data_IF_576960703035
#
_entry.id   IF_576960703035
#
_cell.length_a   1.000
_cell.length_b   1.000
_cell.length_c   1.000
_cell.angle_alpha   90.00
_cell.angle_beta   90.00
_cell.angle_gamma   90.00
#
_symmetry.space_group_name_H-M   'P 1'
#
loop_
_entity.id
_entity.type
_entity.pdbx_description
1 polymer ?
#
# COMPACT_ATOMS: atom_id res chain seq x y z
N UNK A 1 -0.95 4.58 24.31
CA UNK A 1 -0.08 4.91 22.77
C UNK A 1 -1.20 4.82 21.87
N UNK A 2 -1.29 5.10 21.11
CA UNK A 2 -2.22 5.80 19.74
C UNK A 2 -1.53 4.85 18.88
N UNK A 3 -1.99 3.63 18.21
CA UNK A 3 -1.52 3.78 16.41
C UNK A 3 -2.02 3.34 15.75
N UNK A 4 -2.25 4.01 14.34
CA UNK A 4 -2.82 3.92 13.60
C UNK A 4 -2.24 2.89 12.33
N UNK A 5 -3.07 2.15 11.94
CA UNK A 5 -2.51 0.74 10.52
C UNK A 5 -3.30 1.38 9.30
N UNK A 6 -2.22 1.65 8.41
CA UNK A 6 -2.76 1.88 7.28
C UNK A 6 -2.38 0.88 6.28
N UNK A 7 -3.08 -0.28 5.75
CA UNK A 7 -3.10 -1.08 5.01
C UNK A 7 -3.17 -1.12 3.39
N UNK A 8 -2.30 -1.02 2.83
CA UNK A 8 -2.37 -0.42 1.50
C UNK A 8 -1.80 -1.16 0.47
N UNK A 9 -2.68 -1.35 -0.46
CA UNK A 9 -2.35 -2.42 -1.57
C UNK A 9 -2.33 -1.54 -3.22
N UNK A 10 -1.74 -0.05 -2.85
CA UNK A 10 -1.26 0.77 -3.72
C UNK A 10 -1.17 0.08 -5.31
N UNK A 11 -1.73 0.18 -5.85
CA UNK A 11 -1.41 -0.74 -6.96
C UNK A 11 -2.01 0.26 -8.64
N UNK A 12 -1.65 1.07 -9.28
CA UNK A 12 -0.57 1.84 -8.40
C UNK A 12 -0.90 2.99 -7.30
N UNK A 13 0.75 3.19 -6.56
CA UNK A 13 -0.08 4.55 -5.60
C UNK A 13 -0.12 5.72 -6.24
N UNK A 14 -1.10 6.37 -5.53
CA UNK A 14 -1.71 7.87 -6.03
C UNK A 14 -2.15 8.75 -4.98
N UNK A 15 -2.21 9.97 -5.26
CA UNK A 15 -2.48 11.12 -3.98
C UNK A 15 -3.64 11.09 -3.20
N UNK A 16 -4.62 10.06 -3.64
CA UNK A 16 -5.62 9.73 -2.93
C UNK A 16 -4.96 8.39 -1.78
N UNK A 17 -3.89 7.82 -1.97
CA UNK A 17 -3.28 6.68 -1.15
C UNK A 17 -2.64 8.11 0.16
N UNK A 18 -2.11 9.11 -0.58
CA UNK A 18 -0.77 10.03 0.24
C UNK A 18 -1.57 10.70 1.46
N UNK A 19 -3.03 11.09 0.69
CA UNK A 19 -3.86 11.85 1.74
C UNK A 19 -4.50 11.32 2.88
N UNK A 20 -4.78 9.91 2.78
CA UNK A 20 -4.91 8.51 3.63
C UNK A 20 -4.17 9.09 4.50
N UNK A 21 -2.84 8.33 4.53
CA UNK A 21 -1.63 8.58 5.37
C UNK A 21 -1.71 9.48 5.69
N UNK A 22 -1.47 11.21 5.26
CA UNK A 22 -1.53 12.55 6.28
C UNK A 22 -2.78 12.23 6.98
N UNK A 23 -3.84 11.96 6.65
CA UNK A 23 -4.64 11.95 7.21
C UNK A 23 -4.70 11.23 8.84
N UNK A 24 -4.21 10.01 9.05
CA UNK A 24 -3.71 8.83 9.95
C UNK A 24 -2.80 9.36 10.30
N UNK A 25 -2.16 9.95 10.01
CA UNK A 25 -0.75 10.89 10.88
C UNK A 25 -0.93 12.36 11.29
N UNK A 26 -2.15 12.92 11.14
CA UNK A 26 -2.36 14.33 12.07
C UNK A 26 -1.84 15.39 11.10
N UNK A 27 -1.01 14.88 10.09
CA UNK A 27 -0.56 15.87 9.22
C UNK A 27 -1.13 16.94 8.55
N UNK A 28 -2.53 16.38 8.02
CA UNK A 28 -3.25 16.78 7.26
C UNK A 28 -4.51 16.76 7.48
N UNK A 29 -5.33 17.54 7.60
CA UNK A 29 -7.07 17.48 7.47
C UNK A 29 -7.78 18.20 6.51
N UNK A 30 -8.03 17.66 5.64
CA UNK A 30 -8.77 18.52 4.61
C UNK A 30 -10.58 19.53 5.01
N UNK A 31 -9.90 20.12 4.39
CA UNK A 31 -11.57 20.60 4.39
C UNK A 31 -12.94 19.90 4.28
N UNK A 32 -13.06 19.36 3.22
CA UNK A 32 -13.62 17.93 2.98
C UNK A 32 -13.84 16.91 4.57
N UNK A 33 -13.05 16.73 4.45
CA UNK A 33 -13.05 15.61 6.02
C UNK A 33 -13.64 16.16 6.48
N UNK A 34 -13.08 17.52 7.32
CA UNK A 34 -13.81 18.42 8.00
C UNK A 34 -15.31 18.57 7.78
N UNK A 35 -15.84 19.02 6.91
CA UNK A 35 -17.22 19.29 6.69
C UNK A 35 -18.16 18.10 6.89
N UNK A 36 -17.28 17.20 6.50
CA UNK A 36 -17.92 15.30 7.22
C UNK A 36 -18.08 15.11 8.99
N UNK A 37 -17.77 15.70 9.48
CA UNK A 37 -17.34 15.87 10.78
C UNK A 37 -15.97 14.82 11.37
N UNK A 38 -15.21 14.54 10.37
CA UNK A 38 -13.93 14.17 11.03
C UNK A 38 -13.00 15.42 11.64
N UNK A 39 -12.42 14.44 12.94
CA UNK A 39 -11.80 15.10 13.79
C UNK A 39 -10.25 15.00 12.96
N UNK A 40 -9.14 15.90 13.49
CA UNK A 40 -8.19 15.79 13.11
C UNK A 40 -7.06 14.40 14.19
N UNK A 41 -6.37 13.20 13.53
CA UNK A 41 -6.05 12.19 14.28
C UNK A 41 -4.86 12.82 15.04
N UNK A 42 -4.81 12.29 16.38
CA UNK A 42 -3.35 11.95 16.95
C UNK A 42 -2.95 10.91 17.84
N UNK A 43 -2.73 9.94 16.50
CA UNK A 43 -1.83 9.24 16.11
C UNK A 43 -0.32 9.35 16.74
N UNK A 44 0.21 8.15 17.87
CA UNK A 44 1.79 8.66 18.40
C UNK A 44 2.50 8.17 17.65
N UNK A 45 2.25 6.88 16.61
CA UNK A 45 2.78 6.05 15.46
C UNK A 45 1.61 5.96 14.63
N UNK A 46 2.40 6.16 13.52
CA UNK A 46 1.48 5.31 11.88
C UNK A 46 2.34 4.40 11.04
N UNK A 47 1.65 3.40 10.75
CA UNK A 47 2.40 2.48 9.97
C UNK A 47 1.65 1.55 9.03
N UNK A 48 2.03 2.12 8.13
CA UNK A 48 1.95 1.92 6.97
C UNK A 48 2.57 0.98 6.31
N UNK A 49 1.58 -0.39 6.45
CA UNK A 49 1.42 -1.80 5.49
C UNK A 49 1.96 -1.53 3.63
N UNK A 50 2.40 -1.83 3.36
CA UNK A 50 2.17 -1.83 1.81
C UNK A 50 2.62 -3.44 0.55
N UNK A 51 2.54 -3.44 -0.06
CA UNK A 51 2.37 -4.83 -1.08
C UNK A 51 2.92 -4.68 -1.97
N UNK A 52 4.05 -5.52 -2.71
CA UNK A 52 4.48 -5.77 -3.68
C UNK A 52 3.87 -6.65 -5.11
N UNK A 53 2.23 -6.56 -4.59
CA UNK A 53 1.79 -7.58 -5.76
C UNK A 53 1.27 -6.77 -6.67
N UNK A 54 1.35 -7.51 -8.05
CA UNK A 54 1.24 -6.97 -9.00
C UNK A 54 -0.55 -6.86 -9.29
N UNK A 55 -0.52 -6.03 -10.14
CA UNK A 55 -2.36 -6.17 -10.93
C UNK A 55 -1.97 -6.36 -12.05
N UNK A 56 -3.24 -7.25 -12.98
CA UNK A 56 -3.08 -7.44 -13.86
C UNK A 56 -2.30 -8.38 -14.35
N UNK A 57 -2.15 -8.99 -13.85
CA UNK A 57 -1.05 -10.38 -13.52
C UNK A 57 -1.42 -11.39 -12.42
N UNK A 58 -1.74 -12.77 -13.51
CA UNK A 58 -1.71 -13.64 -12.06
C UNK A 58 -0.67 -14.91 -12.02
N UNK A 59 -0.65 -15.25 -10.96
CA UNK A 59 0.63 -15.87 -10.37
C UNK A 59 0.52 -17.10 -10.88
N UNK A 60 1.24 -18.05 -11.68
CA UNK A 60 1.29 -18.78 -12.05
C UNK A 60 2.99 -20.16 -10.48
N UNK A 61 2.38 -21.16 -10.40
CA UNK A 61 3.23 -21.55 -10.32
C UNK A 61 3.97 -22.88 -10.77
N UNK A 62 4.98 -23.28 -11.38
CA UNK A 62 5.55 -24.30 -11.84
C UNK A 62 6.37 -25.06 -11.01
N UNK A 63 6.57 -26.25 -10.85
CA UNK A 63 7.25 -27.05 -10.36
C UNK A 63 8.36 -27.46 -11.33
N UNK A 64 9.51 -27.30 -11.54
CA UNK A 64 10.83 -27.59 -11.97
C UNK A 64 11.97 -28.46 -11.84
N UNK A 65 12.26 -29.68 -11.85
CA UNK A 65 13.03 -30.31 -10.97
C UNK A 65 12.83 -30.07 -9.51
N UNK A 66 11.35 -30.71 -8.99
CA UNK A 66 11.20 -30.17 -8.08
C UNK A 66 11.56 -29.45 -7.07
N UNK A 67 11.57 -27.98 -7.34
CA UNK A 67 11.55 -26.51 -7.22
C UNK A 67 10.48 -25.47 -7.78
N UNK A 68 9.74 -25.07 -6.85
CA UNK A 68 8.54 -24.64 -6.98
C UNK A 68 9.17 -22.92 -7.27
N UNK A 69 8.74 -22.55 -9.14
CA UNK A 69 9.28 -21.46 -9.90
C UNK A 69 7.87 -21.06 -9.73
N UNK A 70 7.49 -19.81 -9.18
CA UNK A 70 6.85 -18.36 -9.36
C UNK A 70 6.93 -17.49 -10.40
N UNK A 71 5.67 -17.48 -11.22
CA UNK A 71 5.55 -16.47 -12.69
C UNK A 71 4.35 -15.61 -12.53
N UNK A 72 4.38 -14.60 -13.32
CA UNK A 72 3.42 -13.66 -13.56
C UNK A 72 2.91 -13.16 -14.54
N UNK A 73 1.73 -13.56 -14.75
CA UNK A 73 1.08 -13.50 -16.65
C UNK A 73 0.37 -12.90 -16.38
N UNK A 74 0.70 -11.90 -17.45
CA UNK A 74 -0.22 -11.03 -17.93
C UNK A 74 -1.76 -11.70 -17.87
N UNK A 75 -3.29 -10.72 -17.86
CA UNK A 75 -4.22 -11.01 -17.69
C UNK A 75 -4.86 -9.93 -19.04
N UNK A 76 -5.07 -10.98 -20.34
CA UNK A 76 -5.54 -10.20 -20.92
C UNK A 76 -7.05 -8.93 -20.67
N UNK A 77 -7.01 -7.77 -21.40
CA UNK A 77 -7.39 -6.47 -20.72
C UNK A 77 -7.09 -5.66 -19.96
N UNK A 78 -6.54 -6.60 -19.15
CA UNK A 78 -5.99 -5.09 -17.80
C UNK A 78 -4.54 -4.83 -18.05
N UNK A 79 -4.31 -3.85 -17.50
CA UNK A 79 -3.14 -2.86 -17.44
C UNK A 79 -1.97 -4.05 -16.37
N UNK A 80 -1.14 -4.84 -16.80
CA UNK A 80 -0.25 -5.34 -16.26
C UNK A 80 1.08 -4.56 -15.22
N UNK A 81 1.08 -4.97 -14.24
CA UNK A 81 1.97 -3.81 -13.54
C UNK A 81 2.29 -5.11 -12.83
N UNK A 82 3.70 -5.31 -13.18
CA UNK A 82 4.49 -6.85 -12.27
C UNK A 82 5.13 -6.16 -10.82
N UNK A 83 5.40 -7.68 -10.27
CA UNK A 83 5.68 -7.32 -9.14
C UNK A 83 6.70 -6.36 -8.54
N UNK A 84 7.82 -7.24 -8.78
CA UNK A 84 9.58 -6.26 -9.48
C UNK A 84 9.22 -4.99 -9.34
N UNK A 85 9.03 -4.28 -10.42
CA UNK A 85 8.41 -2.78 -10.55
C UNK A 85 7.80 -2.68 -9.78
N UNK A 86 6.42 -3.03 -8.72
CA UNK A 86 6.21 -2.22 -7.70
C UNK A 86 6.89 -2.57 -6.50
N UNK A 87 7.71 -3.79 -6.36
CA UNK A 87 9.12 -3.49 -5.25
C UNK A 87 10.28 -2.47 -5.35
N UNK A 88 11.02 -2.47 -6.86
CA UNK A 88 11.68 -0.77 -7.00
C UNK A 88 10.57 0.17 -6.60
N UNK A 89 9.49 0.27 -7.00
CA UNK A 89 9.13 1.76 -6.38
C UNK A 89 8.68 2.02 -5.47
N UNK A 90 8.17 1.03 -4.11
CA UNK A 90 8.38 1.34 -3.23
C UNK A 90 9.79 1.01 -2.33
N UNK A 91 10.90 0.58 -2.72
CA UNK A 91 12.07 0.27 -2.26
C UNK A 91 12.81 1.83 -2.28
N UNK A 92 13.02 2.31 -3.71
CA UNK A 92 13.37 2.84 -4.01
C UNK A 92 12.86 4.69 -4.40
N UNK A 93 11.56 4.59 -4.00
CA UNK A 93 11.26 6.22 -5.01
C UNK A 93 10.10 6.29 -3.49
N UNK A 94 9.25 5.93 -3.26
CA UNK A 94 7.93 5.62 -2.07
C UNK A 94 8.65 5.63 -0.24
N UNK A 95 9.91 6.15 -0.75
CA UNK A 95 10.47 6.06 0.51
C UNK A 95 9.76 7.40 1.85
N UNK A 96 10.15 7.18 3.19
CA UNK A 96 9.55 8.42 3.97
C UNK A 96 10.04 9.56 3.59
N UNK A 97 11.75 10.06 3.09
CA UNK A 97 11.98 11.07 2.66
C UNK A 97 11.58 11.49 1.62
N UNK A 98 11.10 10.67 0.57
CA UNK A 98 10.81 11.41 -0.74
C UNK A 98 9.23 11.64 -0.83
N UNK A 99 8.29 11.31 0.05
CA UNK A 99 7.10 11.24 0.92
C UNK A 99 6.70 12.24 1.65
N UNK A 100 7.60 12.85 2.19
CA UNK A 100 8.11 14.14 3.08
C UNK A 100 7.67 13.67 4.40
N UNK A 101 7.88 12.21 4.76
CA UNK A 101 7.49 11.90 6.02
C UNK A 101 8.64 11.85 7.13
N UNK A 102 9.47 12.10 6.52
CA UNK A 102 11.23 12.29 7.62
C UNK A 102 10.85 12.81 9.09
N UNK A 103 11.02 12.41 10.19
CA UNK A 103 11.01 13.11 11.24
C UNK A 103 9.33 13.23 11.98
N UNK A 104 8.30 12.14 11.12
CA UNK A 104 7.22 12.45 11.64
C UNK A 104 6.47 10.92 12.44
N UNK A 105 5.33 10.67 12.67
CA UNK A 105 5.21 9.52 13.12
C UNK A 105 4.98 8.53 12.29
N UNK A 106 4.87 8.75 10.63
CA UNK A 106 5.13 7.58 9.84
C UNK A 106 5.85 6.73 9.42
N UNK A 107 5.44 5.35 9.48
CA UNK A 107 6.53 4.90 9.42
C UNK A 107 6.07 3.49 7.86
N UNK A 108 6.95 3.86 6.83
CA UNK A 108 6.51 2.97 5.48
C UNK A 108 7.10 1.49 5.54
N UNK A 109 6.34 0.25 5.79
CA UNK A 109 6.62 -1.23 6.32
C UNK A 109 6.86 -1.71 4.88
N UNK A 110 7.80 -1.99 4.33
CA UNK A 110 7.40 -2.76 2.89
C UNK A 110 7.39 -4.40 3.23
N UNK A 111 7.40 -5.31 2.06
CA UNK A 111 7.21 -6.80 2.33
C UNK A 111 8.83 -7.23 2.79
N UNK A 112 9.88 -6.20 2.72
CA UNK A 112 11.28 -6.91 2.45
C UNK A 112 11.63 -6.64 3.98
N UNK A 113 11.26 -5.63 4.68
CA UNK A 113 10.72 -5.52 6.38
C UNK A 113 9.96 -6.79 6.87
N UNK A 114 8.91 -6.56 6.48
CA UNK A 114 7.62 -6.87 7.20
C UNK A 114 7.97 -8.79 7.17
N UNK A 115 8.31 -9.16 6.27
CA UNK A 115 8.64 -10.48 5.73
C UNK A 115 6.62 -11.24 4.88
N UNK A 116 6.09 -10.05 4.86
CA UNK A 116 4.37 -9.90 4.70
C UNK A 116 4.13 -9.47 3.46
N UNK A 117 3.55 -10.12 2.17
CA UNK A 117 2.94 -9.25 1.34
C UNK A 117 1.51 -8.85 1.29
N UNK A 118 1.22 -9.20 1.96
CA UNK A 118 -0.30 -8.65 2.63
C UNK A 118 -0.71 -7.70 3.61
N UNK A 119 -1.06 -6.36 3.19
CA UNK A 119 -1.03 -5.53 3.95
C UNK A 119 -2.14 -5.19 4.90
N UNK A 120 -2.91 -6.21 4.48
CA UNK A 120 -4.20 -6.67 5.99
C UNK A 120 -3.77 -7.53 6.85
N UNK A 121 -2.97 -8.71 6.16
CA UNK A 121 -2.69 -9.50 7.27
C UNK A 121 -1.27 -9.12 8.04
N UNK A 122 -0.47 -8.21 7.56
CA UNK A 122 0.26 -7.37 8.65
C UNK A 122 -0.53 -6.69 9.59
N UNK A 123 -1.19 -6.02 9.11
CA UNK A 123 -2.40 -4.97 10.21
C UNK A 123 -2.87 -5.81 10.91
N UNK A 124 -3.36 -6.85 10.79
CA UNK A 124 -4.42 -8.04 11.86
C UNK A 124 -3.34 -8.95 12.63
N UNK A 125 -1.91 -9.21 11.95
CA UNK A 125 -0.96 -10.03 12.85
C UNK A 125 -0.72 -8.93 14.06
N UNK A 126 -0.43 -7.74 13.70
CA UNK A 126 -0.06 -6.64 14.74
C UNK A 126 -1.27 -6.52 15.95
N UNK A 127 -2.51 -6.42 15.35
CA UNK A 127 -4.19 -6.47 16.44
C UNK A 127 -3.71 -7.68 16.96
N UNK A 128 -3.70 -8.70 16.74
CA UNK A 128 -3.75 -10.00 16.91
C UNK A 128 -2.81 -10.10 18.42
N UNK A 129 -1.71 -9.95 17.94
CA UNK A 129 -0.39 -10.09 19.19
C UNK A 129 -1.28 -9.29 20.38
N UNK A 130 -1.58 -7.86 19.85
CA UNK A 130 -2.00 -6.82 21.19
C UNK A 130 -2.84 -7.67 21.61
N UNK A 131 -4.16 -8.04 21.49
CA UNK A 131 -5.67 -8.97 21.69
C UNK A 131 -4.75 -10.14 22.53
N UNK A 132 -4.54 -10.91 22.25
CA UNK A 132 -3.56 -11.98 22.55
C UNK A 132 -3.03 -11.77 24.06
N UNK A 133 -1.76 -10.65 24.44
CA UNK A 133 -1.37 -10.22 25.30
C UNK A 133 -2.46 -9.27 26.03
N UNK A 134 -3.72 -8.34 25.51
CA UNK A 134 -4.89 -7.76 26.90
C UNK A 134 -5.31 -9.14 27.23
N UNK A 135 -6.02 -10.24 26.28
CA UNK A 135 -6.49 -11.20 27.12
C UNK A 135 -5.79 -12.10 28.16
N UNK A 136 -4.76 -12.04 27.97
CA UNK A 136 -3.40 -12.72 29.53
C UNK A 136 -3.31 -11.96 30.28
N UNK A 137 -3.69 -10.92 30.31
CA UNK A 137 -3.73 -9.70 31.22
C UNK A 137 -2.23 -9.53 31.15
N UNK A 138 -1.14 -9.43 29.90
CA UNK A 138 0.43 -9.26 30.28
C UNK A 138 0.22 -8.02 30.45
N UNK A 139 1.42 -7.33 30.95
CA UNK A 139 1.24 -5.61 30.90
C UNK A 139 2.04 -5.36 29.56
N UNK A 140 2.63 -5.86 29.22
CA UNK A 140 3.63 -5.61 27.56
C UNK A 140 2.72 -6.48 26.45
N UNK A 141 2.73 -5.88 25.15
CA UNK A 141 2.82 -6.77 24.14
C UNK A 141 3.75 -6.25 23.24
N UNK A 142 4.32 -7.36 22.07
CA UNK A 142 5.05 -6.63 21.22
C UNK A 142 4.73 -6.97 19.70
N UNK A 143 4.83 -5.83 19.35
CA UNK A 143 4.10 -5.82 18.08
C UNK A 143 5.74 -6.93 17.08
N UNK A 144 5.29 -7.78 16.18
CA UNK A 144 5.36 -8.66 15.67
C UNK A 144 6.06 -8.26 14.25
N UNK A 145 5.51 -6.62 14.02
CA UNK A 145 6.97 -6.54 12.74
C UNK A 145 7.90 -5.19 13.28
N UNK A 146 7.66 -4.30 13.93
CA UNK A 146 8.67 -3.94 14.34
C UNK A 146 10.08 -4.34 15.67
N UNK A 147 9.24 -5.42 16.30
CA UNK A 147 9.73 -5.85 17.26
C UNK A 147 9.73 -4.85 18.73
N UNK A 148 9.02 -4.29 18.92
CA UNK A 148 9.21 -2.86 19.85
C UNK A 148 7.94 -3.59 20.70
N UNK A 149 8.47 -3.09 22.22
CA UNK A 149 6.83 -3.51 23.42
C UNK A 149 6.60 -2.62 23.46
N UNK A 150 5.41 -2.38 23.78
CA UNK A 150 3.73 -1.14 23.98
C UNK A 150 3.31 -1.96 25.45
N UNK A 151 2.72 -0.65 26.18
CA UNK A 151 2.26 -1.26 27.39
C UNK A 151 0.70 -1.45 27.08
N UNK A 152 0.33 -2.54 27.72
CA UNK A 152 -1.15 -2.87 27.40
C UNK A 152 -2.37 -2.62 27.56
N UNK A 153 -2.09 -1.69 28.64
CA UNK A 153 -3.06 -1.05 29.49
C UNK A 153 -3.22 0.67 28.88
N UNK A 154 -2.26 1.00 27.96
CA UNK A 154 -2.24 2.38 27.36
C UNK A 154 -2.31 1.95 25.89
N UNK A 155 -2.86 0.94 25.16
CA UNK A 155 -2.48 0.49 24.08
C UNK A 155 -4.15 0.94 23.05
N UNK A 156 -4.06 1.97 21.85
CA UNK A 156 -5.18 1.97 20.91
C UNK A 156 -4.74 1.48 19.71
N UNK A 157 -5.20 0.84 18.81
CA UNK A 157 -5.22 0.53 17.42
C UNK A 157 -6.27 1.05 16.75
N UNK A 158 -5.64 1.99 15.61
CA UNK A 158 -6.69 2.05 14.80
C UNK A 158 -6.64 1.87 13.30
N UNK A 159 -7.66 0.99 12.34
CA UNK A 159 -7.12 0.58 11.55
C UNK A 159 -7.93 1.76 10.21
N UNK A 160 -7.24 2.06 9.82
CA UNK A 160 -7.46 3.60 8.34
C UNK A 160 -7.62 2.70 6.89
N UNK A 161 -8.37 2.86 6.31
CA UNK A 161 -9.07 2.37 4.89
C UNK A 161 -9.84 3.49 4.59
N UNK A 162 -9.92 3.27 3.34
CA UNK A 162 -10.57 3.75 1.94
C UNK A 162 -12.31 2.92 2.16
N UNK A 163 -13.42 4.14 2.09
CA UNK A 163 -14.63 3.80 2.32
C UNK A 163 -14.82 2.13 1.18
N UNK A 164 -14.28 2.11 -0.15
CA UNK A 164 -14.13 1.02 -0.70
C UNK A 164 -13.84 -0.02 -0.23
N UNK A 165 -12.65 -0.38 0.88
CA UNK A 165 -12.42 -1.15 1.21
C UNK A 165 -12.38 -1.62 3.11
N UNK A 166 -13.86 -0.51 3.26
CA UNK A 166 -14.38 -0.78 4.76
C UNK A 166 -14.97 -2.24 4.81
N UNK A 167 -15.43 -2.76 3.79
CA UNK A 167 -16.37 -4.63 3.83
C UNK A 167 -15.19 -4.92 4.29
N UNK A 168 -13.79 -4.73 4.51
CA UNK A 168 -12.88 -5.55 4.64
C UNK A 168 -12.29 -5.76 6.12
N UNK A 169 -13.29 -4.85 7.31
CA UNK A 169 -13.13 -4.32 8.19
C UNK A 169 -14.59 -4.26 9.03
N UNK A 170 -15.67 -4.98 8.49
CA UNK A 170 -16.94 -5.14 8.78
C UNK A 170 -17.21 -5.03 10.60
N UNK A 171 -18.06 -4.03 11.43
CA UNK A 171 -18.16 -4.17 12.65
C UNK A 171 -18.32 -5.63 12.97
N UNK A 172 -18.98 -6.21 11.85
CA UNK A 172 -19.39 -7.92 12.56
C UNK A 172 -18.08 -8.91 12.46
N UNK A 173 -17.21 -8.52 11.93
CA UNK A 173 -15.96 -9.03 11.44
C UNK A 173 -15.08 -8.66 12.48
N UNK A 174 -15.22 -7.54 12.71
CA UNK A 174 -14.36 -6.54 14.25
C UNK A 174 -14.77 -6.98 15.47
N UNK A 175 -15.81 -7.18 15.52
CA UNK A 175 -16.42 -8.03 17.02
C UNK A 175 -16.23 -9.78 17.12
N UNK A 176 -16.41 -10.19 15.80
CA UNK A 176 -15.75 -11.77 16.05
C UNK A 176 -14.32 -11.71 16.05
N UNK A 177 -13.58 -11.01 15.72
CA UNK A 177 -12.01 -11.35 16.30
C UNK A 177 -11.54 -10.59 17.69
N UNK A 178 -12.27 -9.49 18.02
CA UNK A 178 -12.42 -8.80 18.69
C UNK A 178 -12.53 -8.08 20.15
N UNK A 179 -13.70 -9.00 20.06
CA UNK A 179 -14.95 -8.76 20.75
C UNK A 179 -14.87 -7.29 21.65
N UNK A 180 -14.58 -8.02 23.16
CA UNK A 180 -14.76 -6.59 24.20
C UNK A 180 -13.83 -5.36 23.32
N UNK A 181 -12.93 -5.50 23.08
CA UNK A 181 -11.53 -4.60 22.63
C UNK A 181 -12.26 -4.05 21.62
N UNK A 182 -13.30 -4.16 20.62
CA UNK A 182 -13.73 -3.47 19.45
C UNK A 182 -14.88 -2.71 20.29
N UNK A 183 -15.46 -3.31 20.94
CA UNK A 183 -16.72 -2.47 21.52
C UNK A 183 -16.49 -1.49 22.54
N UNK A 184 -15.07 -1.52 23.30
CA UNK A 184 -14.47 -0.60 24.28
C UNK A 184 -13.50 0.57 23.79
N UNK A 185 -13.27 0.63 21.79
CA UNK A 185 -12.64 1.61 21.07
C UNK A 185 -11.22 1.15 21.41
N UNK A 186 -10.65 0.32 21.99
CA UNK A 186 -9.05 -0.19 21.68
C UNK A 186 -9.03 -0.83 20.87
N UNK A 187 -9.69 -1.41 19.73
CA UNK A 187 -9.32 -1.72 18.31
C UNK A 187 -9.89 -1.27 17.73
N UNK A 188 -10.44 0.01 16.82
CA UNK A 188 -11.19 0.65 15.83
C UNK A 188 -10.76 0.60 14.51
N UNK A 189 -11.80 0.78 13.58
CA UNK A 189 -11.89 0.77 12.26
C UNK A 189 -12.47 2.51 11.87
N UNK A 190 -11.32 3.45 11.28
CA UNK A 190 -12.23 4.39 10.69
C UNK A 190 -11.93 3.94 9.30
N UNK A 191 -13.29 4.44 8.09
CA UNK A 191 -13.27 4.08 6.98
C UNK A 191 -13.54 5.82 6.46
N UNK A 192 -12.23 6.62 6.08
CA UNK A 192 -11.88 7.74 5.45
C UNK A 192 -12.32 7.67 3.80
N UNK A 193 -13.92 8.88 3.32
CA UNK A 193 -14.03 9.03 2.21
C UNK A 193 -13.39 9.18 1.40
N UNK A 194 -13.38 9.12 0.24
CA UNK A 194 -12.78 9.45 -1.14
C UNK A 194 -12.88 11.41 -1.33
N UNK A 195 -11.79 11.84 -0.61
CA UNK A 195 -11.76 13.42 -0.98
C UNK A 195 -10.62 13.81 -2.04
N UNK A 196 -10.12 12.95 -2.61
CA UNK A 196 -9.14 13.44 -4.15
C UNK A 196 -9.79 12.93 -5.17
N UNK A 197 -10.32 13.53 -5.77
CA UNK A 197 -10.87 13.16 -7.25
C UNK A 197 -9.63 12.13 -8.16
N UNK A 198 -9.39 11.15 -7.65
CA UNK A 198 -8.27 10.53 -8.70
C UNK A 198 -8.98 9.34 -7.79
N UNK A 199 -9.08 8.37 -9.32
CA UNK A 199 -9.38 6.87 -9.14
C UNK A 199 -8.20 6.41 -10.07
N UNK A 200 -8.12 4.69 -9.24
CA UNK A 200 -7.33 3.81 -9.48
C UNK A 200 -7.66 3.15 -11.42
N UNK A 201 -9.29 3.79 -11.64
CA UNK A 201 -9.24 3.67 -12.91
C UNK A 201 -8.71 4.13 -14.09
N UNK A 202 -8.97 5.66 -13.48
CA UNK A 202 -8.64 6.39 -14.36
C UNK A 202 -7.29 6.38 -14.66
N UNK A 203 -6.30 5.91 -13.37
CA UNK A 203 -4.54 6.10 -13.56
C UNK A 203 -4.41 4.82 -14.31
N UNK A 204 -5.34 3.29 -14.48
CA UNK A 204 -5.17 2.81 -15.13
C UNK A 204 -5.04 3.34 -16.42
N UNK A 205 -5.74 3.99 -17.01
CA UNK A 205 -6.54 4.37 -18.54
C UNK A 205 -5.24 4.96 -18.90
N UNK A 206 -4.44 6.21 -17.76
CA UNK A 206 -3.17 6.47 -18.77
C UNK A 206 -2.18 5.66 -18.44
N UNK A 207 -2.37 4.43 -18.02
CA UNK A 207 -1.22 3.33 -17.90
C UNK A 207 -1.03 2.78 -19.34
N UNK A 208 -2.65 2.35 -19.67
CA UNK A 208 -2.71 1.68 -20.82
C UNK A 208 -2.70 2.66 -22.17
N UNK A 209 -2.81 4.13 -21.99
CA UNK A 209 -2.61 5.04 -23.04
C UNK A 209 -0.86 5.71 -23.03
N UNK A 210 -0.47 4.80 -21.99
CA UNK A 210 1.09 5.59 -22.43
C UNK A 210 1.53 7.00 -21.88
N UNK A 211 0.02 7.75 -20.88
CA UNK A 211 0.38 9.05 -21.01
C UNK A 211 0.92 9.43 -19.20
N UNK A 212 2.31 9.66 -20.03
CA UNK A 212 3.46 9.72 -18.70
C UNK A 212 3.12 10.96 -18.01
N UNK A 213 2.13 12.32 -18.83
CA UNK A 213 1.55 13.60 -18.08
C UNK A 213 0.60 13.88 -16.83
N UNK A 214 -0.21 13.01 -17.51
CA UNK A 214 -1.15 12.15 -16.89
C UNK A 214 -0.95 11.56 -15.18
N UNK A 215 -0.05 10.61 -15.79
CA UNK A 215 0.46 9.87 -14.49
C UNK A 215 0.65 10.78 -13.63
N UNK A 216 1.22 11.72 -13.90
CA UNK A 216 2.35 12.41 -12.89
C UNK A 216 1.46 13.16 -12.05
N UNK A 217 0.39 13.73 -12.81
CA UNK A 217 -0.76 15.18 -11.76
C UNK A 217 -1.44 14.25 -10.88
N UNK A 218 -1.32 12.27 -10.91
CA UNK A 218 -1.92 11.66 -10.10
C UNK A 218 -1.11 11.27 -8.70
N UNK A 219 0.26 11.43 -8.88
CA UNK A 219 0.98 11.31 -8.02
C UNK A 219 0.98 12.53 -6.95
N UNK A 220 1.55 11.98 -5.87
CA UNK A 220 1.51 13.38 -4.52
C UNK A 220 2.30 14.44 -4.92
N UNK A 221 2.15 15.55 -4.53
CA UNK A 221 2.97 16.78 -5.08
C UNK A 221 4.02 17.12 -3.82
N UNK A 222 4.19 16.16 -2.89
CA UNK A 222 5.17 15.96 -2.33
C UNK A 222 6.60 15.16 -3.09
N UNK A 223 6.45 14.81 -3.52
CA UNK A 223 7.49 14.22 -4.82
C UNK A 223 7.84 15.10 -5.09
N UNK A 224 9.12 15.23 -6.09
CA UNK A 224 9.83 15.35 -7.10
C UNK A 224 9.26 15.47 -8.36
N UNK A 225 9.50 15.96 -9.14
CA UNK A 225 8.97 15.48 -10.44
C UNK A 225 10.30 14.87 -11.28
N UNK A 226 10.83 14.45 -10.66
CA UNK A 226 12.40 13.51 -10.97
C UNK A 226 11.78 11.99 -10.89
N UNK A 227 11.57 12.02 -9.58
CA UNK A 227 10.60 10.54 -8.61
C UNK A 227 9.49 10.22 -9.53
N UNK A 228 8.27 11.19 -9.71
CA UNK A 228 6.97 11.60 -10.67
C UNK A 228 7.05 10.73 -11.97
N UNK A 229 8.74 11.29 -12.76
CA UNK A 229 8.76 11.17 -14.34
C UNK A 229 9.25 9.12 -14.21
N UNK A 230 10.32 8.92 -12.56
CA UNK A 230 10.49 7.60 -12.67
C UNK A 230 9.41 6.86 -12.48
N UNK A 231 8.44 7.12 -11.53
CA UNK A 231 7.34 6.40 -11.49
C UNK A 231 6.22 5.77 -12.40
N UNK A 232 6.22 6.52 -13.54
CA UNK A 232 5.19 6.92 -14.37
C UNK A 232 6.06 6.12 -15.53
N UNK A 233 7.17 6.27 -15.69
CA UNK A 233 7.84 5.52 -16.73
C UNK A 233 8.07 3.90 -16.33
N UNK A 234 8.35 3.85 -14.98
CA UNK A 234 8.14 2.54 -14.92
C UNK A 234 7.20 1.82 -14.85
N UNK A 235 5.95 2.41 -14.46
CA UNK A 235 4.40 1.77 -14.98
C UNK A 235 4.21 1.11 -16.27
N UNK A 236 4.54 2.01 -16.83
CA UNK A 236 4.02 2.12 -18.41
C UNK A 236 5.03 1.11 -19.06
N UNK A 237 6.28 0.83 -19.09
CA UNK A 237 7.07 0.34 -19.29
C UNK A 237 6.91 -1.51 -18.23
N UNK A 238 6.46 -1.76 -17.73
CA UNK A 238 5.52 -2.43 -16.62
C UNK A 238 4.53 -3.21 -17.60
N UNK A 239 3.35 -2.14 -17.94
CA UNK A 239 2.62 -2.67 -18.73
C UNK A 239 2.74 -3.00 -20.38
N UNK A 240 3.53 -2.30 -20.84
CA UNK A 240 3.81 -2.67 -21.97
C UNK A 240 4.84 -3.95 -22.44
N UNK A 241 5.37 -4.35 -21.44
CA UNK A 241 6.26 -5.88 -21.13
C UNK A 241 4.96 -6.50 -20.91
N UNK A 242 4.07 -6.20 -20.40
CA UNK A 242 3.06 -7.40 -20.43
C UNK A 242 2.15 -7.64 -21.50
N UNK A 243 1.85 -6.53 -22.65
CA UNK A 243 1.23 -6.74 -23.85
C UNK A 243 1.47 -7.91 -24.40
N UNK A 244 0.75 -8.49 -25.04
CA UNK A 244 1.00 -9.21 -26.51
C UNK A 244 1.80 -8.99 -27.50
N UNK A 245 2.90 -9.49 -28.19
CA UNK A 245 3.31 -8.99 -29.28
C UNK A 245 2.75 -8.29 -30.41
N UNK A 246 1.69 -8.59 -30.54
CA UNK A 246 0.95 -8.13 -31.67
C UNK A 246 0.48 -6.65 -31.30
N UNK A 247 0.84 -6.14 -30.34
CA UNK A 247 0.50 -4.79 -30.00
C UNK A 247 1.30 -3.48 -29.78
N UNK A 248 2.93 -4.05 -29.78
CA UNK A 248 4.45 -3.51 -29.73
C UNK A 248 4.38 -2.97 -31.18
N UNK A 249 4.50 -1.20 -31.15
CA UNK A 249 5.24 -0.81 -32.34
C UNK A 249 6.31 -1.47 -32.49
N UNK A 250 6.78 -1.41 -34.20
CA UNK A 250 8.51 -1.92 -33.93
C UNK A 250 9.36 -0.66 -33.52
N UNK A 251 9.07 0.29 -32.68
CA UNK A 251 9.95 1.43 -32.11
C UNK A 251 10.19 1.05 -31.01
N UNK A 252 9.52 -0.04 -30.09
CA UNK A 252 9.82 -0.41 -28.87
C UNK A 252 10.50 -1.57 -28.81
N UNK A 253 10.98 -2.16 -30.18
CA UNK A 253 11.83 -3.83 -29.65
C UNK A 253 12.97 -3.15 -29.41
N UNK A 254 13.25 -2.40 -29.96
CA UNK A 254 14.85 -2.01 -29.53
C UNK A 254 15.07 -1.66 -27.74
N UNK A 255 13.98 -1.09 -27.03
CA UNK A 255 14.15 -0.42 -25.31
C UNK A 255 13.67 -2.14 -25.05
N UNK A 256 13.25 -2.97 -25.89
CA UNK A 256 12.54 -4.01 -24.53
C UNK A 256 14.15 -5.02 -25.15
N UNK A 257 14.71 -5.24 -26.19
CA UNK A 257 15.92 -6.02 -25.84
C UNK A 257 16.96 -5.13 -25.06
N UNK A 258 17.26 -4.04 -25.08
CA UNK A 258 18.32 -3.19 -24.01
C UNK A 258 17.74 -3.68 -22.59
N UNK A 259 16.36 -3.68 -22.02
CA UNK A 259 16.03 -4.29 -20.64
C UNK A 259 16.13 -5.51 -20.24
N UNK A 260 16.20 -6.34 -21.16
CA UNK A 260 16.31 -7.82 -21.14
C UNK A 260 17.96 -7.83 -21.28
N UNK A 261 18.53 -7.45 -22.02
CA UNK A 261 19.73 -7.29 -21.70
C UNK A 261 20.79 -6.93 -20.33
N UNK A 262 20.17 -5.81 -19.95
CA UNK A 262 20.65 -5.01 -18.77
C UNK A 262 20.58 -6.16 -17.31
N UNK A 263 19.86 -7.27 -17.42
CA UNK A 263 19.45 -8.48 -16.53
C UNK A 263 20.36 -9.48 -16.48
N UNK A 264 20.95 -9.54 -17.93
CA UNK A 264 21.54 -10.63 -18.12
C UNK A 264 23.66 -10.46 -17.95
N UNK A 265 23.98 -9.21 -17.38
CA UNK A 265 25.04 -8.64 -16.82
C UNK A 265 24.91 -8.23 -15.05
#
# INVERSE_FOLDING_TARGET
MKIGIVPMSAKPFHAGHNSLIRFAAGIELLDELVNLGFAEQSNDKVNVYVSYSSRGVKKRVKTIKGVKHRTEEPIPGEAPVFGKDMEYIWNNILTADNLSYSGTNVSIITPKESGINSPVKAGFDVANAFRDAYNADEPYWIDPISNISYETSETIITFYCGEDDASRYSDQLMSNYYGKMFESGLINVLPIPRVVAISGTQMRQYLMSGDVESLKEMLPNTLSEENKEKIATTLIKSVELGRPSSHISSSNESLIRNYVNSFLL
#
